data_IF_618483039891
#
_entry.id   IF_618483039891
#
_cell.length_a   1.000
_cell.length_b   1.000
_cell.length_c   1.000
_cell.angle_alpha   90.00
_cell.angle_beta   90.00
_cell.angle_gamma   90.00
#
_symmetry.space_group_name_H-M   'P 1'
#
loop_
_entity.id
_entity.type
_entity.pdbx_description
1 polymer ?
#
# COMPACT_ATOMS: atom_id res chain seq x y z
N UNK A 1 8.97 8.36 19.69
CA UNK A 1 7.51 8.38 18.87
C UNK A 1 7.39 7.97 17.75
N UNK A 2 7.20 6.83 17.21
CA UNK A 2 7.47 6.06 16.22
C UNK A 2 6.10 6.42 14.95
N UNK A 3 6.81 6.34 13.51
CA UNK A 3 6.67 7.14 12.08
C UNK A 3 4.76 7.18 12.14
N UNK A 4 4.15 5.82 12.68
CA UNK A 4 2.54 5.85 13.12
C UNK A 4 1.95 6.56 14.11
N UNK A 5 2.82 6.84 15.01
CA UNK A 5 2.46 7.74 16.37
C UNK A 5 2.48 9.24 15.98
N UNK A 6 3.16 9.54 15.26
CA UNK A 6 3.34 11.09 14.04
C UNK A 6 2.59 11.16 13.19
N UNK A 7 2.38 9.88 12.15
CA UNK A 7 1.10 9.86 11.06
C UNK A 7 -0.56 10.17 12.22
N UNK A 8 -0.89 9.92 13.41
CA UNK A 8 -1.81 9.37 13.93
C UNK A 8 -2.16 11.22 14.15
N UNK A 9 -1.48 11.92 14.67
CA UNK A 9 -1.42 13.37 15.37
C UNK A 9 -1.35 14.07 13.90
N UNK A 10 -0.74 13.68 12.85
CA UNK A 10 -0.31 14.82 12.22
C UNK A 10 -2.05 14.51 11.11
N UNK A 11 -2.47 13.85 10.92
CA UNK A 11 -3.35 13.63 10.29
C UNK A 11 -4.96 13.79 10.70
N UNK A 12 -4.93 14.04 12.08
CA UNK A 12 -5.92 13.85 13.20
C UNK A 12 -6.60 12.61 13.48
N UNK A 13 -6.37 11.77 13.07
CA UNK A 13 -7.20 10.21 12.99
C UNK A 13 -7.95 10.55 14.46
N UNK A 14 -9.42 9.65 14.18
CA UNK A 14 -10.27 9.38 14.86
C UNK A 14 -9.59 8.31 16.19
N UNK A 15 -10.14 7.94 17.18
CA UNK A 15 -9.58 6.62 18.05
C UNK A 15 -10.26 5.32 17.07
N UNK A 16 -11.11 5.52 16.54
CA UNK A 16 -11.43 4.01 15.67
C UNK A 16 -10.55 4.05 14.79
N UNK A 17 -10.26 4.86 14.11
CA UNK A 17 -9.01 5.07 12.46
C UNK A 17 -7.39 4.43 13.27
N UNK A 18 -7.03 5.54 14.47
CA UNK A 18 -5.95 4.72 14.92
C UNK A 18 -6.02 2.86 16.06
N UNK A 19 -7.29 2.71 16.30
CA UNK A 19 -7.54 1.43 16.58
C UNK A 19 -7.22 0.84 14.89
N UNK A 20 -7.94 0.98 14.07
CA UNK A 20 -7.46 0.43 12.68
C UNK A 20 -6.12 0.35 12.54
N UNK A 21 -5.10 1.46 12.62
CA UNK A 21 -4.14 1.76 12.21
C UNK A 21 -3.37 0.30 12.90
N UNK A 22 -3.67 0.63 14.09
CA UNK A 22 -2.61 -0.39 15.11
C UNK A 22 -2.78 -1.77 14.98
N UNK A 23 -4.34 -2.17 14.15
CA UNK A 23 -4.46 -3.70 14.27
C UNK A 23 -4.45 -4.06 12.74
N UNK A 24 -4.33 -3.01 11.52
CA UNK A 24 -3.46 -3.52 10.24
C UNK A 24 -1.88 -3.60 10.48
N UNK A 25 -1.25 -2.89 10.88
CA UNK A 25 0.50 -2.56 11.00
C UNK A 25 0.36 -3.76 11.77
N UNK A 26 -0.19 -4.50 12.78
CA UNK A 26 0.23 -5.90 13.67
C UNK A 26 0.08 -6.76 13.18
N UNK A 27 -0.94 -6.56 12.25
CA UNK A 27 -1.46 -8.05 11.20
C UNK A 27 -0.58 -8.11 10.20
N UNK A 28 0.39 -7.24 9.68
CA UNK A 28 0.87 -7.31 8.73
C UNK A 28 2.95 -8.01 9.26
N UNK A 29 2.90 -7.30 10.85
CA UNK A 29 3.95 -7.90 11.70
C UNK A 29 3.79 -9.06 11.90
N UNK A 30 3.11 -9.89 12.04
CA UNK A 30 2.44 -11.02 12.37
C UNK A 30 2.52 -11.81 11.74
N UNK A 31 2.12 -11.74 10.11
CA UNK A 31 2.41 -12.14 9.15
C UNK A 31 3.60 -12.33 8.14
N UNK A 32 4.10 -11.15 8.18
CA UNK A 32 5.51 -11.42 7.79
C UNK A 32 6.63 -12.22 7.44
N UNK A 33 6.73 -12.53 8.71
CA UNK A 33 8.01 -13.75 9.11
C UNK A 33 7.59 -14.83 8.77
N UNK A 34 6.37 -15.60 8.39
CA UNK A 34 5.73 -16.75 8.42
C UNK A 34 5.31 -17.26 6.90
N UNK A 35 5.70 -16.24 5.84
CA UNK A 35 5.50 -16.47 4.11
C UNK A 35 6.75 -16.50 3.57
N UNK A 36 6.72 -16.70 2.28
CA UNK A 36 7.59 -16.49 1.76
C UNK A 36 8.54 -15.09 1.39
N UNK A 37 9.37 -15.03 1.76
CA UNK A 37 10.35 -13.61 1.72
C UNK A 37 11.35 -13.71 -0.09
N UNK A 38 10.54 -12.47 -0.71
CA UNK A 38 11.56 -12.34 -1.87
C UNK A 38 11.99 -10.81 -2.20
N UNK A 39 12.50 -10.86 -2.60
CA UNK A 39 13.61 -9.63 -3.10
C UNK A 39 12.54 -8.74 -3.56
N UNK A 40 12.14 -7.82 -3.03
CA UNK A 40 11.15 -6.34 -3.44
C UNK A 40 11.93 -5.46 -4.20
N UNK A 41 11.23 -4.81 -5.06
CA UNK A 41 12.23 -3.10 -5.32
C UNK A 41 11.37 -2.00 -4.06
N UNK A 42 10.32 -1.95 -3.25
CA UNK A 42 10.36 -1.14 -2.65
C UNK A 42 9.83 -0.17 -2.84
N UNK A 43 9.67 0.39 -4.27
CA UNK A 43 8.89 1.71 -4.85
C UNK A 43 8.85 0.92 -6.57
N UNK A 44 8.13 0.15 -6.98
CA UNK A 44 7.52 -0.23 -8.07
C UNK A 44 6.58 0.59 -8.67
N UNK A 45 7.11 1.82 -9.07
CA UNK A 45 6.80 2.94 -9.71
C UNK A 45 6.39 2.81 -10.89
N UNK A 46 5.47 3.23 -12.13
CA UNK A 46 5.91 3.30 -13.04
C UNK A 46 6.93 4.13 -13.99
N UNK A 47 7.26 5.07 -12.87
CA UNK A 47 8.55 6.06 -13.33
C UNK A 47 9.55 5.01 -13.32
N UNK A 48 10.15 3.93 -12.37
CA UNK A 48 11.27 3.23 -12.16
C UNK A 48 11.10 1.97 -13.40
N UNK A 49 10.20 2.19 -13.77
CA UNK A 49 10.44 1.05 -15.39
C UNK A 49 10.91 1.65 -16.78
N UNK A 50 11.74 1.28 -17.27
CA UNK A 50 12.24 1.21 -18.37
C UNK A 50 11.28 0.59 -19.39
N UNK A 51 10.69 0.70 -20.86
CA UNK A 51 9.96 0.55 -21.39
C UNK A 51 10.70 0.62 -22.93
N UNK A 52 10.58 -0.84 -23.64
CA UNK A 52 10.61 -0.90 -25.26
C UNK A 52 9.56 -2.04 -25.51
N UNK A 53 7.99 -1.45 -25.48
CA UNK A 53 6.95 -2.68 -25.64
C UNK A 53 7.05 -3.54 -24.55
N UNK A 54 7.97 -3.59 -23.97
CA UNK A 54 8.04 -4.45 -22.74
C UNK A 54 8.77 -3.76 -21.39
N UNK A 55 8.61 -4.06 -20.50
CA UNK A 55 9.70 -3.63 -19.26
C UNK A 55 11.44 -4.51 -19.57
N UNK A 56 12.03 -3.65 -19.75
CA UNK A 56 13.48 -3.60 -20.04
C UNK A 56 14.06 -3.82 -18.79
N UNK A 57 13.80 -2.67 -17.95
CA UNK A 57 14.78 -2.56 -16.84
C UNK A 57 14.21 -1.77 -15.86
N UNK A 58 14.45 -1.93 -14.32
CA UNK A 58 13.70 -1.59 -13.54
C UNK A 58 15.13 -0.56 -12.63
N UNK A 59 14.70 1.03 -12.16
CA UNK A 59 16.05 1.61 -11.75
C UNK A 59 15.37 2.20 -10.18
N UNK A 60 15.94 2.44 -9.63
CA UNK A 60 16.23 3.11 -8.22
C UNK A 60 15.72 2.34 -7.25
N UNK A 61 16.69 1.44 -6.80
CA UNK A 61 16.74 -0.04 -5.81
C UNK A 61 16.69 0.56 -4.25
N UNK A 62 16.83 1.94 -4.25
CA UNK A 62 17.33 2.48 -3.27
C UNK A 62 16.25 1.94 -1.11
N UNK A 63 14.97 1.58 -1.70
CA UNK A 63 14.25 0.65 -0.97
C UNK A 63 13.94 -0.55 -1.36
N UNK A 64 14.99 -1.00 -1.78
CA UNK A 64 14.82 -2.79 -1.92
C UNK A 64 14.63 -3.46 -0.51
N UNK A 65 13.88 -4.33 -0.27
CA UNK A 65 13.95 -4.86 0.92
C UNK A 65 13.46 -6.63 0.33
N UNK A 66 14.15 -7.25 1.50
CA UNK A 66 13.31 -8.87 1.28
C UNK A 66 12.26 -8.43 2.04
N UNK A 67 11.21 -9.25 1.71
CA UNK A 67 10.04 -9.15 2.22
C UNK A 67 8.76 -9.65 1.55
N UNK A 68 7.58 -10.02 2.12
CA UNK A 68 6.54 -10.60 1.37
C UNK A 68 6.53 -9.67 0.03
N UNK A 69 5.92 -10.81 -0.97
CA UNK A 69 5.91 -9.89 -2.38
C UNK A 69 4.41 -9.09 -2.25
N UNK A 70 4.05 -8.70 -1.17
CA UNK A 70 2.47 -7.86 -0.47
C UNK A 70 2.93 -6.37 -1.36
N UNK A 71 4.64 -5.93 -0.34
CA UNK A 71 5.53 -5.25 -0.49
C UNK A 71 5.37 -4.41 -1.91
N UNK A 72 5.57 -5.04 -3.22
CA UNK A 72 5.45 -4.62 -4.61
C UNK A 72 4.18 -4.63 -4.75
N UNK A 73 3.21 -5.62 -5.01
CA UNK A 73 1.74 -5.63 -4.95
C UNK A 73 1.10 -4.49 -4.89
N UNK A 74 0.99 -4.32 -3.33
CA UNK A 74 0.56 -2.79 -3.13
C UNK A 74 0.73 -1.44 -3.91
N UNK A 75 2.01 -1.42 -4.02
CA UNK A 75 2.54 -0.16 -4.88
C UNK A 75 2.04 -0.17 -6.08
N UNK A 76 2.08 -1.50 -7.17
CA UNK A 76 1.57 -1.94 -8.23
C UNK A 76 -0.19 -1.43 -8.39
N UNK A 77 -0.76 -1.85 -7.35
CA UNK A 77 -2.17 -1.58 -7.47
C UNK A 77 -2.53 -0.08 -6.96
N UNK A 78 -1.29 0.65 -6.41
CA UNK A 78 -2.09 2.12 -6.27
C UNK A 78 -1.57 2.85 -7.35
N UNK A 79 -0.48 2.50 -7.75
CA UNK A 79 -0.08 3.42 -9.42
C UNK A 79 -0.80 3.26 -10.42
N UNK A 80 -1.99 2.08 -10.20
CA UNK A 80 -2.95 1.50 -11.49
C UNK A 80 -4.05 1.94 -10.93
N UNK A 81 -4.36 2.15 -10.03
CA UNK A 81 -5.88 2.68 -9.68
C UNK A 81 -6.14 4.31 -8.51
N UNK A 82 -4.90 4.77 -8.35
CA UNK A 82 -4.86 6.03 -7.79
C UNK A 82 -4.09 6.96 -8.50
N UNK A 83 -5.29 8.14 -8.75
CA UNK A 83 -4.55 9.30 -9.36
C UNK A 83 -3.44 10.32 -8.78
N UNK A 84 -2.63 11.23 -9.59
CA UNK A 84 -1.62 12.01 -8.98
C UNK A 84 -2.49 12.50 -7.84
N UNK A 85 -3.81 13.38 -7.81
CA UNK A 85 -4.85 13.92 -6.67
C UNK A 85 -5.05 12.89 -5.74
N UNK A 86 -4.43 11.76 -5.66
CA UNK A 86 -4.87 10.53 -4.86
C UNK A 86 -6.46 9.92 -4.83
N UNK A 87 -7.13 10.18 -6.06
CA UNK A 87 -8.84 9.48 -6.33
C UNK A 87 -8.25 8.38 -6.66
N UNK A 88 -8.87 7.36 -6.14
CA UNK A 88 -9.66 5.77 -6.83
C UNK A 88 -9.98 6.38 -8.93
N UNK A 89 -9.33 5.62 -9.82
CA UNK A 89 -9.42 5.61 -11.25
C UNK A 89 -9.83 4.16 -11.39
N UNK A 90 -10.78 4.59 -12.15
CA UNK A 90 -11.48 2.89 -12.86
C UNK A 90 -10.67 2.76 -14.25
N UNK A 91 -10.09 1.93 -14.04
CA UNK A 91 -9.11 1.67 -15.78
C UNK A 91 -8.85 0.13 -16.26
N UNK A 92 -8.60 0.31 -17.19
CA UNK A 92 -8.29 -1.49 -17.73
C UNK A 92 -7.23 -2.10 -16.93
N UNK A 93 -6.00 -0.94 -16.42
CA UNK A 93 -4.55 -1.24 -15.84
C UNK A 93 -4.74 -1.57 -14.66
N UNK A 94 -6.28 -0.43 -13.66
CA UNK A 94 -6.24 -0.92 -12.53
C UNK A 94 -7.04 -2.00 -12.05
N UNK A 95 -7.70 -2.95 -13.26
CA UNK A 95 -8.18 -4.32 -13.03
C UNK A 95 -7.20 -5.30 -13.32
N UNK A 96 -6.44 -5.08 -14.42
CA UNK A 96 -5.17 -6.30 -14.65
C UNK A 96 -4.29 -5.65 -13.30
N UNK A 97 -4.10 -4.90 -12.82
CA UNK A 97 -3.30 -4.93 -11.39
C UNK A 97 -4.05 -6.01 -10.27
N UNK A 98 -5.36 -5.23 -9.94
CA UNK A 98 -5.61 -6.33 -8.87
C UNK A 98 -5.99 -7.82 -9.49
N UNK A 99 -5.97 -8.20 -10.38
CA UNK A 99 -5.87 -9.77 -11.24
C UNK A 99 -4.96 -10.13 -10.58
N UNK A 100 -3.15 -9.81 -11.29
CA UNK A 100 -2.29 -9.57 -10.75
C UNK A 100 -2.16 -9.61 -9.36
N UNK A 101 -2.31 -8.68 -8.63
CA UNK A 101 -1.94 -9.05 -7.15
C UNK A 101 -2.99 -9.98 -6.24
N UNK A 102 -4.27 -9.67 -6.68
CA UNK A 102 -5.37 -11.39 -6.20
C UNK A 102 -4.69 -12.26 -6.59
N UNK A 103 -3.65 -12.47 -7.64
CA UNK A 103 -3.17 -14.12 -8.23
C UNK A 103 -1.80 -14.45 -7.28
N UNK A 104 -1.20 -13.34 -7.17
CA UNK A 104 0.40 -13.30 -6.95
C UNK A 104 0.26 -13.13 -4.84
N UNK A 105 -0.22 -13.12 -4.57
CA UNK A 105 -0.89 -12.38 -2.64
C UNK A 105 -0.75 -14.00 -2.28
N UNK A 106 0.05 -13.94 -1.33
CA UNK A 106 -0.44 -15.19 -0.83
C UNK A 106 -1.65 -16.09 0.21
N UNK A 107 -1.80 -17.44 -0.33
CA UNK A 107 -3.06 -17.42 -0.01
C UNK A 107 -3.80 -17.72 1.36
N UNK A 108 -3.35 -17.31 2.34
CA UNK A 108 -3.88 -17.55 3.59
C UNK A 108 -3.60 -15.77 3.88
N UNK A 109 -2.31 -14.86 4.13
CA UNK A 109 -1.58 -14.10 4.87
C UNK A 109 -2.38 -12.56 4.21
N UNK A 110 -1.83 -12.95 2.56
CA UNK A 110 -1.96 -11.66 1.66
C UNK A 110 -2.88 -10.59 1.92
N UNK A 111 -3.93 -10.63 2.44
CA UNK A 111 -5.09 -9.65 2.66
C UNK A 111 -4.24 -8.82 3.53
N UNK A 112 -3.89 -9.15 4.58
CA UNK A 112 -3.07 -8.47 6.02
C UNK A 112 -2.29 -7.94 5.23
N UNK A 113 -0.86 -8.79 4.82
CA UNK A 113 0.17 -8.47 4.16
C UNK A 113 -0.04 -7.53 3.31
N UNK A 114 -0.55 -6.87 2.43
CA UNK A 114 -1.22 -6.45 1.18
C UNK A 114 -2.15 -4.93 2.01
N UNK A 115 -2.47 -5.21 2.38
CA UNK A 115 -3.61 -3.67 3.48
C UNK A 115 -1.93 -3.23 4.73
N UNK A 116 -1.98 -4.43 5.45
CA UNK A 116 -0.41 -3.72 6.38
C UNK A 116 0.57 -3.19 5.21
N UNK A 117 1.45 -3.19 4.48
CA UNK A 117 2.29 -3.32 3.07
C UNK A 117 1.65 -1.79 2.56
N UNK A 118 0.46 -1.56 2.56
CA UNK A 118 0.16 -0.23 1.56
C UNK A 118 0.01 0.72 2.75
N UNK A 119 -0.60 0.42 3.93
CA UNK A 119 -0.62 1.75 4.80
C UNK A 119 1.00 1.96 5.10
N UNK A 120 2.10 0.68 5.45
CA UNK A 120 3.22 1.00 5.91
C UNK A 120 3.93 2.25 4.39
N UNK A 121 3.62 1.68 3.24
CA UNK A 121 4.20 2.42 2.06
C UNK A 121 4.02 3.93 2.17
N UNK A 122 2.65 4.40 2.55
CA UNK A 122 1.95 5.58 2.73
C UNK A 122 2.50 6.65 3.55
N UNK A 123 2.55 5.70 5.04
CA UNK A 123 3.31 6.36 5.73
C UNK A 123 4.67 6.63 5.97
N UNK A 124 5.43 5.87 4.95
CA UNK A 124 6.91 6.12 4.94
C UNK A 124 6.74 7.27 3.97
N UNK A 125 6.20 7.26 2.98
CA UNK A 125 5.88 8.93 1.96
C UNK A 125 5.77 10.34 2.59
N UNK A 126 4.92 9.57 3.48
CA UNK A 126 4.60 10.61 4.83
C UNK A 126 5.58 11.19 5.58
N UNK A 127 6.81 10.47 6.17
CA UNK A 127 7.55 10.65 7.26
C UNK A 127 8.55 11.80 6.03
N UNK A 128 9.25 11.34 4.69
CA UNK A 128 9.69 11.71 3.73
C UNK A 128 9.27 12.95 3.56
N UNK A 129 8.04 13.52 3.68
CA UNK A 129 7.58 14.46 3.55
C UNK A 129 7.47 15.85 5.12
N UNK A 130 7.11 15.07 5.40
CA UNK A 130 6.93 15.89 6.87
C UNK A 130 8.59 16.22 7.55
N UNK A 131 9.60 15.58 7.06
CA UNK A 131 10.74 15.77 7.07
C UNK A 131 11.57 17.27 6.54
N UNK A 132 10.54 17.50 5.29
CA UNK A 132 10.84 18.90 4.45
C UNK A 132 10.36 20.05 5.00
N UNK A 133 11.18 21.17 5.38
CA UNK A 133 11.21 21.85 5.78
C UNK A 133 10.15 23.34 5.41
N UNK A 134 9.94 22.54 4.23
CA UNK A 134 8.87 23.92 3.25
C UNK A 134 8.06 23.18 2.64
N UNK A 135 6.52 23.44 3.34
CA UNK A 135 5.37 22.77 2.44
C UNK A 135 4.32 23.45 2.14
N UNK A 136 4.19 24.07 1.01
CA UNK A 136 3.41 25.25 0.72
C UNK A 136 2.06 24.65 0.66
N UNK A 137 1.51 22.96 0.79
CA UNK A 137 0.37 22.45 0.60
C UNK A 137 -0.04 21.93 1.98
N UNK A 138 -1.38 21.97 2.36
CA UNK A 138 -1.06 21.51 3.53
C UNK A 138 -1.58 19.94 3.99
N UNK A 139 -0.72 19.51 4.99
CA UNK A 139 -0.63 17.84 5.41
C UNK A 139 -1.96 17.17 4.64
N UNK A 140 -3.14 17.65 5.37
CA UNK A 140 -4.28 17.18 4.96
C UNK A 140 -4.78 16.84 3.30
N UNK A 141 -3.87 17.66 2.46
CA UNK A 141 -4.57 17.73 1.08
C UNK A 141 -3.09 17.01 0.48
N UNK A 142 -2.45 16.50 1.06
CA UNK A 142 -1.75 15.84 0.45
C UNK A 142 -2.02 14.49 0.90
N UNK A 143 -1.29 13.50 -0.70
CA UNK A 143 -2.17 12.34 -1.27
C UNK A 143 -1.47 11.18 -0.41
N UNK A 144 -0.69 10.31 0.28
CA UNK A 144 -0.58 9.93 1.38
C UNK A 144 -1.34 9.80 2.50
N UNK A 145 -1.92 11.40 2.93
CA UNK A 145 -2.69 11.74 3.82
C UNK A 145 -4.17 10.99 3.39
N UNK A 146 -4.88 11.22 2.32
CA UNK A 146 -5.67 11.03 1.77
C UNK A 146 -5.78 9.14 1.69
N UNK A 147 -4.62 8.38 1.09
CA UNK A 147 -4.84 7.04 0.92
C UNK A 147 -4.76 6.70 2.62
N UNK A 148 -4.20 7.27 3.80
CA UNK A 148 -3.95 6.35 4.89
C UNK A 148 -5.63 6.42 5.18
N UNK A 149 -5.99 7.94 5.03
CA UNK A 149 -7.30 7.91 5.61
C UNK A 149 -8.46 6.54 5.25
N UNK A 150 -8.08 6.54 3.89
CA UNK A 150 -9.30 5.53 3.13
C UNK A 150 -9.02 3.76 3.42
N UNK A 151 -7.68 4.01 3.45
CA UNK A 151 -7.20 2.38 3.61
C UNK A 151 -7.79 2.24 5.09
N UNK A 152 -7.99 2.97 6.16
CA UNK A 152 -8.35 2.99 7.58
C UNK A 152 -9.84 3.16 7.78
N UNK A 153 -10.72 3.20 6.52
CA UNK A 153 -11.96 3.46 6.77
C UNK A 153 -12.14 2.17 6.62
N UNK A 154 -13.87 1.83 6.42
CA UNK A 154 -13.94 0.15 6.49
C UNK A 154 -13.96 -0.48 5.20
N UNK A 155 -14.30 0.24 4.02
CA UNK A 155 -14.01 -0.34 2.95
C UNK A 155 -12.75 -0.52 1.94
N UNK A 156 -11.66 0.14 2.94
CA UNK A 156 -10.07 -0.46 2.06
C UNK A 156 -9.71 0.18 1.36
N UNK A 157 -10.27 1.88 1.22
CA UNK A 157 -9.72 2.53 -0.20
C UNK A 157 -9.58 1.70 -1.52
N UNK A 158 -8.39 2.29 -2.37
CA UNK A 158 -8.31 1.31 -3.84
C UNK A 158 -7.58 -0.09 -3.57
N UNK A 159 -7.16 -0.40 -2.45
CA UNK A 159 -7.63 -2.27 -2.14
C UNK A 159 -8.92 -2.66 -1.78
N UNK A 160 -9.86 -1.96 -1.74
CA UNK A 160 -11.10 -2.74 -1.62
C UNK A 160 -11.77 -3.97 -2.54
N UNK A 161 -11.21 -3.91 -3.77
CA UNK A 161 -11.50 -5.73 -4.63
C UNK A 161 -10.74 -6.40 -4.01
N UNK A 162 -9.18 -6.08 -3.07
CA UNK A 162 -8.45 -7.75 -3.18
C UNK A 162 -9.26 -7.69 -1.09
N UNK A 163 -9.34 -6.88 -0.45
CA UNK A 163 -9.63 -6.79 0.97
C UNK A 163 -10.90 -7.44 0.83
N UNK A 164 -11.80 -7.20 0.12
CA UNK A 164 -13.47 -7.65 0.71
C UNK A 164 -13.90 -9.08 -0.04
N UNK A 165 -12.95 -9.72 -1.02
CA UNK A 165 -13.37 -11.38 -1.58
C UNK A 165 -13.02 -12.02 -0.07
N UNK A 166 -14.46 -13.06 -0.54
CA UNK A 166 -14.54 -13.82 0.46
C UNK A 166 -13.82 -15.26 0.16
N UNK A 167 -13.01 -15.32 1.48
CA UNK A 167 -12.33 -17.21 1.04
C UNK A 167 -13.51 -18.00 -0.18
N UNK A 168 -12.71 -18.34 -0.90
CA UNK A 168 -14.35 -19.45 -2.22
C UNK A 168 -14.54 -20.38 -1.12
N UNK A 169 -15.70 -20.71 -0.34
CA UNK A 169 -16.31 -22.13 0.11
C UNK A 169 -15.92 -23.37 -1.15
N UNK A 170 -15.10 -24.03 -0.23
CA UNK A 170 -14.83 -25.36 -0.81
C UNK A 170 -16.01 -25.82 -0.80
N UNK A 171 -16.03 -26.12 -2.05
CA UNK A 171 -17.28 -27.22 -3.01
C UNK A 171 -17.30 -28.75 -2.31
N UNK A 172 -17.43 -29.42 -1.13
CA UNK A 172 -17.88 -30.78 -1.19
C UNK A 172 -18.20 -31.28 -2.51
#
# INVERSE_FOLDING_TARGET
>A
MTAAGRAGVALGLSSAQQLRLHEVVEGYFRAAPVVEQVVNHGDLALMNALWEGEVVALLDFEFAVLGPVEIDLCRLVCEARVSEEGQCVDSEAGDAAVEIAAHCMDPVHGRALTHGAAVLDQLRDLDIWLARDSTEERVEDWRPCRLITDLLNAEGGYLAPLLRQRSPHTRK
#
